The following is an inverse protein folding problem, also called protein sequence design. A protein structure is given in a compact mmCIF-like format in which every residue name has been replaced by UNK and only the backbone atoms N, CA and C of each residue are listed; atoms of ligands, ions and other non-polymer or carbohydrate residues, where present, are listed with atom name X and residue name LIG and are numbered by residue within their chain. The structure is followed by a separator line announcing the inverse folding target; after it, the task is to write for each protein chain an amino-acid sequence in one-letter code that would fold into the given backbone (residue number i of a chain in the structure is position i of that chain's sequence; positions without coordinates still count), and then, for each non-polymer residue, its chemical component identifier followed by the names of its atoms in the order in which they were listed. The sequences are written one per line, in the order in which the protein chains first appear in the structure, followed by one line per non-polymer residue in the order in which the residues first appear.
data_IF_854333527506
#
_entry.id   IF_854333527506
#
_cell.length_a   1.000
_cell.length_b   1.000
_cell.length_c   1.000
_cell.angle_alpha   90.00
_cell.angle_beta   90.00
_cell.angle_gamma   90.00
#
_symmetry.space_group_name_H-M   'P 1'
#
loop_
_entity.id
_entity.type
_entity.pdbx_description
1 polymer ?
#
# COMPACT_ATOMS: atom_id res chain seq x y z
N UNK A 1 -29.89 -2.32 46.53
CA UNK A 1 -29.26 -2.77 45.01
C UNK A 1 -27.78 -2.73 44.90
N UNK A 2 -27.15 -3.73 45.39
CA UNK A 2 -25.31 -3.56 45.13
C UNK A 2 -24.98 -3.41 43.68
N UNK A 3 -24.47 -2.70 42.80
CA UNK A 3 -23.66 -3.07 41.54
C UNK A 3 -22.14 -3.65 42.11
N UNK A 4 -22.14 -4.17 42.29
CA UNK A 4 -20.66 -4.72 41.95
C UNK A 4 -19.85 -4.69 40.88
N UNK A 5 -18.85 -4.11 41.10
CA UNK A 5 -17.85 -3.48 40.03
C UNK A 5 -17.43 -4.39 39.34
N UNK A 6 -17.29 -4.49 37.72
CA UNK A 6 -17.01 -5.62 36.70
C UNK A 6 -15.71 -5.81 37.14
N UNK A 7 -15.30 -7.15 37.29
CA UNK A 7 -13.57 -7.46 37.70
C UNK A 7 -13.09 -6.88 36.62
N UNK A 8 -11.90 -6.08 36.78
CA UNK A 8 -10.74 -5.25 36.23
C UNK A 8 -9.93 -6.09 35.05
N UNK A 9 -10.05 -7.74 35.53
CA UNK A 9 -9.31 -8.55 35.03
C UNK A 9 -9.90 -9.22 33.22
N UNK A 10 -10.98 -9.03 33.40
CA UNK A 10 -12.01 -9.68 32.42
C UNK A 10 -11.86 -8.48 31.42
N UNK A 11 -11.74 -7.27 31.43
CA UNK A 11 -11.93 -6.17 30.60
C UNK A 11 -10.29 -6.07 29.71
N UNK A 12 -9.35 -6.24 30.70
CA UNK A 12 -7.93 -6.11 30.22
C UNK A 12 -7.96 -7.46 29.38
N UNK A 13 -8.09 -8.28 29.76
CA UNK A 13 -7.38 -9.84 28.90
C UNK A 13 -8.85 -9.69 27.71
N UNK A 14 -10.13 -8.86 27.58
CA UNK A 14 -10.32 -9.04 26.31
C UNK A 14 -10.18 -7.87 25.37
N UNK A 15 -9.04 -6.94 25.87
CA UNK A 15 -8.49 -5.72 25.30
C UNK A 15 -7.27 -6.54 24.36
N UNK A 16 -6.31 -7.40 25.41
CA UNK A 16 -5.16 -7.58 24.85
C UNK A 16 -5.52 -8.70 23.79
N UNK A 17 -6.75 -9.18 23.62
CA UNK A 17 -6.88 -10.37 22.57
C UNK A 17 -7.53 -9.54 21.17
N UNK A 18 -8.27 -8.64 21.20
CA UNK A 18 -8.61 -8.04 20.23
C UNK A 18 -7.41 -7.14 19.65
N UNK A 19 -6.68 -6.64 20.40
CA UNK A 19 -5.52 -5.99 19.47
C UNK A 19 -4.51 -7.33 19.07
N UNK A 20 -4.60 -8.35 19.25
CA UNK A 20 -3.87 -9.38 19.26
C UNK A 20 -4.37 -9.66 17.46
N UNK A 21 -5.91 -9.72 17.45
CA UNK A 21 -6.61 -10.36 16.35
C UNK A 21 -6.33 -8.98 15.14
N UNK A 22 -6.29 -7.68 15.84
CA UNK A 22 -5.97 -7.20 14.83
C UNK A 22 -4.65 -6.44 13.81
N UNK A 23 -4.13 -7.24 15.30
CA UNK A 23 -2.62 -7.76 14.32
C UNK A 23 -2.46 -8.21 13.39
N UNK A 24 -2.69 -9.57 13.85
CA UNK A 24 -3.01 -10.86 12.98
C UNK A 24 -3.65 -10.39 11.69
N UNK A 25 -4.76 -9.68 11.55
CA UNK A 25 -5.18 -9.60 10.13
C UNK A 25 -4.11 -8.36 9.53
N UNK A 26 -3.96 -7.71 10.29
CA UNK A 26 -2.96 -6.74 9.31
C UNK A 26 -2.11 -7.84 9.01
N UNK A 27 -1.31 -8.26 10.07
CA UNK A 27 0.01 -9.16 9.07
C UNK A 27 -0.51 -9.95 8.20
N UNK A 28 -1.00 -10.50 8.31
CA UNK A 28 -1.68 -11.67 7.24
C UNK A 28 -1.68 -10.78 5.97
N UNK A 29 -2.97 -9.32 6.45
CA UNK A 29 -3.05 -8.53 5.08
C UNK A 29 -1.75 -8.23 4.46
N UNK A 30 -0.65 -8.26 5.14
CA UNK A 30 0.85 -7.01 4.27
C UNK A 30 1.12 -8.42 4.26
N UNK A 31 2.08 -9.78 4.71
CA UNK A 31 2.61 -10.67 4.23
C UNK A 31 2.05 -11.36 3.05
N UNK A 32 0.89 -11.61 2.46
CA UNK A 32 0.20 -12.09 1.55
C UNK A 32 0.87 -10.99 0.11
N UNK A 33 0.49 -9.76 0.14
CA UNK A 33 0.80 -8.61 -0.41
C UNK A 33 2.04 -8.60 -0.94
N UNK A 34 3.02 -8.58 0.23
CA UNK A 34 4.43 -8.50 0.22
C UNK A 34 5.09 -9.20 -0.74
N UNK A 35 4.51 -10.39 -0.50
CA UNK A 35 5.22 -11.69 -1.99
C UNK A 35 4.67 -10.87 -3.11
N UNK A 36 3.60 -10.34 -3.54
CA UNK A 36 3.30 -10.05 -4.89
C UNK A 36 4.09 -8.73 -5.10
N UNK A 37 5.09 -7.93 -4.32
CA UNK A 37 5.76 -6.77 -4.51
C UNK A 37 7.10 -7.45 -5.64
N UNK A 38 7.31 -8.26 -5.50
CA UNK A 38 9.04 -8.55 -6.52
C UNK A 38 8.74 -9.63 -7.73
N UNK A 39 7.29 -9.51 -7.93
CA UNK A 39 6.67 -10.34 -8.84
C UNK A 39 6.20 -9.32 -10.09
N UNK A 40 7.44 -9.75 -11.07
CA UNK A 40 7.67 -9.02 -12.38
C UNK A 40 8.47 -7.79 -12.75
N UNK A 41 9.36 -7.34 -11.12
CA UNK A 41 10.20 -6.21 -11.29
C UNK A 41 10.55 -6.16 -12.45
N UNK A 42 11.34 -5.00 -13.20
CA UNK A 42 12.30 -5.04 -14.33
C UNK A 42 13.59 -5.28 -14.18
N UNK A 43 14.08 -6.22 -14.83
CA UNK A 43 15.58 -6.60 -14.92
C UNK A 43 16.16 -6.59 -16.03
N UNK A 44 17.39 -6.84 -16.44
CA UNK A 44 18.37 -7.40 -17.53
C UNK A 44 17.23 -8.63 -18.59
N UNK A 45 16.37 -9.40 -18.17
CA UNK A 45 16.04 -10.74 -18.69
C UNK A 45 14.72 -9.73 -18.90
N UNK A 46 14.02 -9.01 -18.25
CA UNK A 46 12.65 -8.15 -18.35
C UNK A 46 12.72 -7.06 -18.49
N UNK A 47 12.25 -5.87 -19.11
CA UNK A 47 12.37 -4.29 -19.16
C UNK A 47 11.35 -4.09 -18.80
N UNK A 48 10.09 -5.00 -19.11
CA UNK A 48 8.51 -4.06 -18.69
C UNK A 48 8.10 -4.65 -17.35
N UNK A 49 6.79 -4.65 -16.65
CA UNK A 49 6.33 -4.75 -15.57
C UNK A 49 5.12 -5.92 -16.13
N UNK A 50 5.01 -6.58 -15.42
CA UNK A 50 3.71 -7.79 -15.99
C UNK A 50 2.44 -6.56 -16.25
N UNK A 51 1.87 -5.60 -15.47
CA UNK A 51 1.03 -4.95 -15.32
C UNK A 51 1.32 -3.61 -16.05
N UNK A 52 0.46 -3.48 -17.30
CA UNK A 52 1.24 -2.57 -17.80
C UNK A 52 1.06 -1.14 -17.44
N UNK A 53 -0.08 -0.97 -16.85
CA UNK A 53 -0.86 0.04 -16.46
C UNK A 53 0.29 0.86 -14.84
N UNK A 54 0.70 -0.14 -14.12
CA UNK A 54 2.02 0.46 -13.55
C UNK A 54 2.77 1.15 -13.96
N UNK A 55 3.20 0.81 -15.66
CA UNK A 55 4.18 1.64 -15.83
C UNK A 55 3.86 2.89 -16.92
N UNK A 56 2.50 3.19 -16.85
CA UNK A 56 2.20 4.61 -17.26
C UNK A 56 1.49 5.41 -15.88
N UNK A 57 1.30 4.64 -15.06
CA UNK A 57 0.88 5.35 -13.78
C UNK A 57 2.63 6.23 -13.10
N UNK A 58 3.51 5.44 -12.97
CA UNK A 58 4.99 5.68 -12.64
C UNK A 58 5.58 6.71 -13.02
N UNK A 59 4.84 6.24 -14.38
CA UNK A 59 5.76 7.62 -15.88
C UNK A 59 5.61 9.14 -15.01
N UNK A 60 3.68 8.98 -14.92
CA UNK A 60 3.35 10.59 -14.59
C UNK A 60 4.14 10.80 -13.13
N UNK A 61 4.44 9.71 -12.20
CA UNK A 61 4.65 10.08 -11.05
C UNK A 61 6.16 10.57 -10.96
N UNK A 62 7.09 10.50 -12.18
CA UNK A 62 8.30 10.79 -12.58
C UNK A 62 8.83 12.03 -13.11
N UNK A 63 6.85 12.83 -13.33
CA UNK A 63 6.74 14.11 -13.89
C UNK A 63 6.48 15.29 -12.96
N UNK A 64 6.33 14.55 -11.60
CA UNK A 64 5.64 15.62 -10.63
C UNK A 64 6.93 15.69 -9.99
N UNK A 65 6.92 17.29 -8.92
CA UNK A 65 7.60 17.74 -8.11
C UNK A 65 7.05 18.28 -6.51
N UNK A 66 5.83 17.37 -5.76
CA UNK A 66 5.13 17.75 -5.12
C UNK A 66 5.86 18.45 -3.50
N UNK A 67 7.19 18.03 -3.33
CA UNK A 67 8.18 19.12 -2.43
C UNK A 67 8.58 20.24 -3.10
N UNK A 68 7.88 20.30 -4.16
CA UNK A 68 8.25 22.24 -5.01
C UNK A 68 7.25 22.37 -5.46
N UNK A 69 5.69 22.04 -4.95
CA UNK A 69 4.80 22.42 -5.22
C UNK A 69 3.94 22.40 -6.33
N UNK A 70 4.23 21.42 -7.12
CA UNK A 70 4.17 20.50 -8.37
C UNK A 70 3.81 19.18 -7.93
N UNK A 71 2.05 19.67 -8.25
CA UNK A 71 0.83 18.63 -7.73
C UNK A 71 0.47 17.81 -9.06
N UNK A 72 0.51 18.49 -9.83
CA UNK A 72 -0.17 17.83 -11.80
C UNK A 72 0.72 17.23 -12.70
N UNK A 73 0.00 15.58 -12.50
CA UNK A 73 0.81 15.19 -13.05
C UNK A 73 0.57 14.98 -14.62
N UNK A 74 -0.13 16.04 -15.53
CA UNK A 74 -0.67 16.12 -16.64
C UNK A 74 -1.14 15.05 -17.19
N UNK A 75 -1.30 13.45 -16.07
CA UNK A 75 -1.89 12.57 -16.53
C UNK A 75 -2.75 12.38 -15.92
N UNK A 76 -4.68 12.57 -16.70
CA UNK A 76 -5.41 12.22 -15.66
C UNK A 76 -6.35 11.44 -15.96
N UNK A 77 -6.65 10.24 -16.77
CA UNK A 77 -7.02 8.79 -17.06
C UNK A 77 -7.15 7.67 -15.62
N UNK A 78 -6.02 8.33 -14.24
CA UNK A 78 -6.24 7.91 -13.16
C UNK A 78 -6.33 8.64 -11.77
N UNK A 79 -6.99 8.39 -10.61
CA UNK A 79 -6.45 9.25 -10.06
C UNK A 79 -5.44 9.48 -8.81
N UNK A 80 -5.63 10.86 -9.56
CA UNK A 80 -4.16 11.66 -8.82
C UNK A 80 -2.92 11.54 -7.72
N UNK A 81 -3.74 10.69 -6.63
CA UNK A 81 -3.93 10.57 -5.40
C UNK A 81 -2.63 9.81 -5.16
N UNK A 82 -2.35 8.30 -5.81
CA UNK A 82 -1.71 7.50 -5.71
C UNK A 82 -0.52 7.55 -6.69
N UNK A 83 -0.44 8.60 -7.62
CA UNK A 83 0.51 8.82 -8.16
C UNK A 83 1.75 10.03 -7.74
N UNK A 84 0.46 10.57 -6.70
CA UNK A 84 1.05 11.91 -5.70
C UNK A 84 1.97 10.97 -3.96
N UNK A 85 1.38 9.89 -3.50
CA UNK A 85 2.13 8.59 -2.90
C UNK A 85 3.12 8.43 -3.11
N UNK A 86 3.14 7.61 -4.40
CA UNK A 86 3.86 7.32 -5.17
C UNK A 86 5.42 8.14 -5.08
N UNK A 87 5.29 9.19 -5.79
CA UNK A 87 6.32 10.21 -5.58
C UNK A 87 6.80 10.84 -4.22
N UNK A 88 6.29 11.42 -3.13
CA UNK A 88 6.56 11.60 -2.07
C UNK A 88 6.92 10.70 -1.52
N UNK A 89 6.40 9.25 -1.43
CA UNK A 89 6.85 7.87 -1.18
C UNK A 89 8.42 8.21 -1.49
N UNK A 90 8.46 7.85 -2.83
CA UNK A 90 10.28 7.70 -2.98
C UNK A 90 11.17 8.67 -3.33
N UNK A 91 10.39 10.20 -2.88
CA UNK A 91 10.99 11.11 -2.46
C UNK A 91 11.96 11.25 -0.88
N UNK A 92 11.22 10.38 -0.16
CA UNK A 92 12.12 9.92 0.63
C UNK A 92 12.69 8.92 1.13
N UNK A 93 12.12 8.06 0.57
CA UNK A 93 12.80 6.67 0.45
C UNK A 93 14.21 6.85 -0.57
N UNK A 94 14.11 7.58 -1.19
CA UNK A 94 15.40 7.47 -2.18
C UNK A 94 17.03 8.14 -1.63
N UNK A 95 16.91 8.77 -0.56
CA UNK A 95 18.06 9.84 0.02
C UNK A 95 18.38 8.66 1.09
N UNK A 96 17.35 7.99 1.77
CA UNK A 96 18.05 6.88 2.77
C UNK A 96 18.51 5.80 2.47
N UNK A 97 18.02 5.48 0.75
CA UNK A 97 18.45 4.44 0.39
C UNK A 97 20.07 4.47 -0.45
N UNK A 98 20.53 6.04 -0.88
CA UNK A 98 21.25 6.20 -1.72
C UNK A 98 20.80 6.24 -3.00
N UNK A 99 19.83 6.39 -3.25
CA UNK A 99 19.18 6.32 -4.68
C UNK A 99 19.04 8.15 -4.76
N UNK A 100 19.28 7.79 -6.48
CA UNK A 100 19.32 9.41 -7.20
C UNK A 100 17.82 10.03 -7.05
N UNK A 101 17.65 10.61 -7.36
CA UNK A 101 16.17 11.32 -8.14
C UNK A 101 15.37 10.49 -9.04
N UNK A 102 14.06 10.59 -9.29
CA UNK A 102 12.88 9.78 -10.23
C UNK A 102 13.68 9.65 -11.28
N UNK A 103 13.93 8.74 -12.08
CA UNK A 103 14.26 8.69 -13.15
C UNK A 103 13.26 9.79 -14.15
N UNK A 104 14.46 10.80 -14.62
CA UNK A 104 14.19 11.65 -15.82
C UNK A 104 14.50 11.18 -17.28
N UNK A 105 14.45 12.18 -17.85
CA UNK A 105 14.51 11.18 -19.45
C UNK A 105 15.43 10.72 -20.14
N UNK A 106 15.93 9.52 -20.00
CA UNK A 106 16.94 9.05 -20.64
C UNK A 106 17.52 9.19 -22.12
N UNK A 107 18.79 9.31 -21.68
CA UNK A 107 19.43 9.15 -23.31
C UNK A 107 19.59 8.02 -23.60
N UNK A 108 19.95 6.64 -22.68
CA UNK A 108 19.80 5.58 -22.72
C UNK A 108 18.78 4.34 -22.10
N UNK A 109 18.16 3.73 -22.59
CA UNK A 109 17.17 3.21 -22.01
C UNK A 109 17.45 1.76 -20.85
N UNK A 110 18.99 1.47 -21.08
CA UNK A 110 19.54 1.23 -19.76
C UNK A 110 19.53 1.58 -18.53
N UNK A 111 19.45 3.43 -18.36
CA UNK A 111 19.92 4.09 -17.53
C UNK A 111 18.71 4.32 -16.57
N UNK A 112 17.20 4.35 -17.32
CA UNK A 112 15.93 4.26 -16.88
C UNK A 112 15.41 3.28 -16.14
N UNK A 113 16.28 1.70 -16.20
CA UNK A 113 15.52 0.51 -16.06
C UNK A 113 15.93 0.27 -14.36
N UNK A 114 17.08 0.46 -13.87
CA UNK A 114 17.37 0.49 -12.33
C UNK A 114 16.47 1.68 -11.43
N UNK A 115 16.50 2.96 -11.58
CA UNK A 115 15.68 3.67 -11.06
C UNK A 115 14.32 3.67 -11.12
N UNK A 116 13.83 3.38 -12.40
CA UNK A 116 12.69 3.20 -12.57
C UNK A 116 11.99 1.81 -11.97
N UNK A 117 12.47 0.60 -11.83
CA UNK A 117 12.65 -0.83 -11.31
C UNK A 117 12.55 -0.50 -9.36
N UNK A 118 13.63 0.47 -9.06
CA UNK A 118 13.43 0.96 -7.50
C UNK A 118 12.12 1.54 -7.35
N UNK A 119 11.62 2.83 -8.15
CA UNK A 119 9.86 3.89 -8.62
C UNK A 119 9.08 2.69 -8.42
N UNK A 120 9.39 1.65 -9.13
CA UNK A 120 8.24 0.33 -9.07
C UNK A 120 7.82 -0.17 -7.60
N UNK A 121 9.11 -0.75 -7.30
CA UNK A 121 9.19 -1.41 -5.67
C UNK A 121 8.50 -0.47 -4.59
N UNK A 122 9.11 0.92 -4.59
CA UNK A 122 8.15 1.86 -4.10
C UNK A 122 6.34 1.66 -4.19
N UNK A 123 6.26 2.27 -5.58
CA UNK A 123 4.91 2.65 -5.81
C UNK A 123 3.97 1.09 -5.48
N UNK A 124 4.23 0.03 -5.49
CA UNK A 124 3.85 -1.16 -5.18
C UNK A 124 3.67 -1.26 -3.44
N UNK A 125 4.90 -1.16 -3.13
CA UNK A 125 4.92 -0.65 -0.93
C UNK A 125 3.68 0.18 -0.96
N UNK A 126 3.55 1.47 -1.80
CA UNK A 126 2.46 2.23 -1.36
C UNK A 126 1.32 1.55 -1.20
N UNK A 127 1.10 0.83 -2.44
CA UNK A 127 -0.31 -0.12 -2.80
C UNK A 127 -0.37 -1.01 -1.36
N UNK A 128 0.40 -1.58 -1.60
CA UNK A 128 0.53 -2.53 -0.24
C UNK A 128 -0.46 -1.68 1.26
N UNK A 129 0.18 -0.90 1.52
CA UNK A 129 0.10 0.23 2.35
C UNK A 129 -1.59 0.51 2.73
N UNK A 130 -1.81 1.03 1.20
CA UNK A 130 -3.26 1.27 1.04
C UNK A 130 -4.17 0.22 1.16
N UNK A 131 -3.59 -1.11 0.47
CA UNK A 131 -4.39 -2.34 0.51
C UNK A 131 -4.66 -2.52 2.05
N UNK A 132 -3.71 -2.69 2.97
CA UNK A 132 -3.63 -2.92 4.48
C UNK A 132 -4.77 -2.05 5.43
N UNK A 133 -4.68 -0.48 4.62
CA UNK A 133 -5.75 0.47 5.42
C UNK A 133 -7.18 0.10 5.08
N UNK A 134 -7.18 0.05 3.42
CA UNK A 134 -8.38 -0.49 3.12
C UNK A 134 -9.57 -1.74 3.94
N UNK A 135 -8.46 -3.15 4.32
CA UNK A 135 -9.29 -4.01 5.01
C UNK A 135 -9.48 -3.10 6.75
N UNK A 136 -8.41 -2.25 7.02
CA UNK A 136 -9.31 -1.36 8.40
C UNK A 136 -10.44 -1.11 8.40
N UNK A 137 -10.74 0.19 6.84
CA UNK A 137 -11.65 1.03 6.79
C UNK A 137 -12.76 0.11 6.96
N UNK A 138 -12.66 -1.02 5.86
CA UNK A 138 -13.89 -2.03 5.21
C UNK A 138 -14.20 -2.49 6.86
N UNK A 139 -13.77 -3.24 7.46
CA UNK A 139 -13.80 -3.51 9.09
C UNK A 139 -14.71 -2.80 9.92
N UNK A 140 -14.22 -1.08 10.11
CA UNK A 140 -15.02 -0.10 10.48
C UNK A 140 -16.29 0.21 9.95
N UNK A 141 -16.30 0.25 8.73
CA UNK A 141 -17.66 0.29 8.30
C UNK A 141 -18.50 -0.71 8.00
N UNK A 142 -18.32 -2.01 7.81
CA UNK A 142 -19.24 -2.80 8.41
C UNK A 142 -19.68 -3.18 9.55
N UNK A 143 -18.95 -2.71 10.68
CA UNK A 143 -19.27 -2.53 12.44
C UNK A 143 -20.04 -1.44 12.06
N UNK A 144 -20.03 -0.23 11.69
CA UNK A 144 -20.75 0.93 11.72
C UNK A 144 -22.24 0.71 11.02
N UNK A 145 -22.40 -0.17 10.06
CA UNK A 145 -23.58 -0.23 8.97
C UNK A 145 -24.14 -1.49 9.81
N UNK A 146 -23.50 -2.46 10.35
CA UNK A 146 -24.27 -3.23 10.62
C UNK A 146 -23.95 -4.08 12.29
N UNK A 147 -23.21 -5.34 12.44
CA UNK A 147 -22.52 -5.45 13.16
C UNK A 147 -21.32 -5.76 13.75
N UNK A 148 -20.64 -6.06 15.04
CA UNK A 148 -19.05 -6.48 15.09
C UNK A 148 -18.85 -7.44 14.77
N UNK A 149 -19.88 -8.85 14.38
CA UNK A 149 -19.30 -9.94 13.48
C UNK A 149 -19.41 -9.49 12.06
N UNK A 150 -20.15 -8.63 11.66
CA UNK A 150 -20.07 -8.44 9.64
C UNK A 150 -18.94 -7.60 9.63
N UNK A 151 -18.64 -7.05 10.69
CA UNK A 151 -17.77 -6.36 10.15
C UNK A 151 -16.00 -6.89 10.44
N UNK A 152 -15.85 -8.42 11.04
CA UNK A 152 -14.44 -8.97 11.05
C UNK A 152 -14.72 -10.54 9.65
N UNK A 153 -15.82 -10.24 9.46
CA UNK A 153 -15.99 -11.43 8.09
C UNK A 153 -15.63 -10.40 7.00
N UNK A 154 -16.13 -8.90 6.84
CA UNK A 154 -15.91 -8.15 5.70
C UNK A 154 -14.35 -7.85 5.67
N UNK A 155 -13.28 -7.82 6.84
CA UNK A 155 -11.76 -7.41 6.64
C UNK A 155 -11.31 -8.89 6.46
N UNK A 156 -11.88 -9.89 7.35
CA UNK A 156 -11.31 -11.36 6.86
C UNK A 156 -11.17 -11.09 5.33
N UNK A 157 -12.55 -11.45 4.90
CA UNK A 157 -12.57 -11.31 3.61
C UNK A 157 -11.92 -10.94 2.50
N UNK A 158 -11.57 -9.42 2.80
CA UNK A 158 -10.94 -8.49 1.93
C UNK A 158 -9.45 -9.30 2.40
N UNK A 159 -8.92 -9.21 3.35
CA UNK A 159 -7.49 -9.56 3.94
C UNK A 159 -6.85 -10.50 2.76
N UNK A 160 -7.60 -11.70 2.30
CA UNK A 160 -7.30 -12.82 1.67
C UNK A 160 -7.58 -13.57 0.54
N UNK A 161 -8.28 -13.00 0.13
CA UNK A 161 -9.58 -12.51 -1.22
C UNK A 161 -8.71 -12.55 -2.68
N UNK A 162 -8.52 -13.05 -3.33
CA UNK A 162 -7.25 -13.30 -4.47
C UNK A 162 -7.65 -12.18 -5.23
N UNK A 163 -8.68 -11.43 -5.88
CA UNK A 163 -8.60 -10.60 -6.85
C UNK A 163 -7.78 -9.34 -5.97
N UNK A 164 -8.19 -8.52 -4.44
CA UNK A 164 -7.31 -7.60 -4.08
C UNK A 164 -6.16 -7.89 -3.10
N UNK A 165 -5.70 -9.25 -3.21
CA UNK A 165 -4.22 -9.60 -2.97
C UNK A 165 -3.04 -9.45 -4.13
N UNK A 166 -3.65 -10.35 -5.15
CA UNK A 166 -3.45 -10.60 -6.59
C UNK A 166 -2.26 -9.48 -7.17
N UNK A 167 -1.34 -8.75 -7.03
CA UNK A 167 -0.69 -7.36 -7.74
C UNK A 167 -0.33 -8.14 -8.59
#
# INVERSE_FOLDING_TARGET
MSRTPPALGKTLRSGGLRLAALAALWTVAGALRLEGVKWGIPNWTRFYPYHPDESVLLHAACQLNPLWGDFAPSFYNYGSLYILFCRVAYDFAAPLMGWGAVPGDPSRFTDWLWPFSRLLAVGRLVNVGMGIALVGVTLLLARLLWTRAAGWWAGIFLAVAPMPVLL
#
